data_IF_048341064049
#
_entry.id   IF_048341064049
#
_cell.length_a   1.000
_cell.length_b   1.000
_cell.length_c   1.000
_cell.angle_alpha   90.00
_cell.angle_beta   90.00
_cell.angle_gamma   90.00
#
_symmetry.space_group_name_H-M   'P 1'
#
loop_
_entity.id
_entity.type
_entity.pdbx_description
1 polymer ?
#
# COMPACT_ATOMS: atom_id res chain seq x y z
N UNK A 1 14.44 2.54 34.32
CA UNK A 1 13.32 3.14 35.56
C UNK A 1 12.41 3.93 34.71
N UNK A 2 12.98 4.21 33.28
CA UNK A 2 11.49 5.08 32.79
C UNK A 2 10.41 4.16 31.84
N UNK A 3 10.82 2.78 31.75
CA UNK A 3 9.48 2.37 31.06
C UNK A 3 7.93 2.56 31.93
N UNK A 4 7.49 2.63 32.90
CA UNK A 4 6.51 2.51 33.39
C UNK A 4 5.73 3.77 33.44
N UNK A 5 6.43 4.91 33.63
CA UNK A 5 6.25 6.32 33.39
C UNK A 5 5.72 6.58 31.78
N UNK A 6 6.73 6.32 30.99
CA UNK A 6 6.66 6.53 29.66
C UNK A 6 5.40 5.51 28.91
N UNK A 7 5.29 4.80 29.60
CA UNK A 7 3.87 3.55 28.80
C UNK A 7 2.95 4.41 29.13
N UNK A 8 2.68 4.79 30.41
CA UNK A 8 1.53 5.43 31.21
C UNK A 8 1.04 6.39 30.59
N UNK A 9 2.34 7.49 30.35
CA UNK A 9 1.71 8.84 29.25
C UNK A 9 1.51 8.44 28.07
N UNK A 10 2.01 7.42 27.13
CA UNK A 10 1.41 7.24 25.78
C UNK A 10 0.09 6.62 25.65
N UNK A 11 0.19 5.42 26.84
CA UNK A 11 -1.25 4.79 26.78
C UNK A 11 -2.49 6.08 27.40
N UNK A 12 -2.23 6.93 28.32
CA UNK A 12 -2.77 8.48 28.43
C UNK A 12 -3.41 8.75 27.08
N UNK A 13 -1.97 9.57 26.82
CA UNK A 13 -2.20 10.35 25.45
C UNK A 13 -2.87 9.69 24.16
N UNK A 14 -2.57 8.43 23.83
CA UNK A 14 -2.33 7.91 22.78
C UNK A 14 -3.41 6.52 22.63
N UNK A 15 -3.31 5.97 24.09
CA UNK A 15 -4.21 4.72 23.48
C UNK A 15 -3.12 3.79 23.18
N UNK A 16 -1.87 3.52 23.37
CA UNK A 16 -0.95 3.03 23.00
C UNK A 16 -0.02 2.20 23.95
N UNK A 17 -0.02 1.40 23.80
CA UNK A 17 0.93 0.70 25.15
C UNK A 17 2.30 0.20 24.32
N UNK A 18 3.27 0.82 25.58
CA UNK A 18 4.89 0.73 25.32
C UNK A 18 5.48 -0.45 25.76
N UNK A 19 6.59 -1.44 25.00
CA UNK A 19 7.02 -2.57 25.58
C UNK A 19 8.37 -2.18 24.71
N UNK A 20 9.72 -2.92 25.36
CA UNK A 20 10.61 -3.41 24.83
C UNK A 20 10.39 -4.17 23.34
N UNK A 21 11.47 -3.64 22.10
CA UNK A 21 11.09 -4.64 20.91
C UNK A 21 12.57 -5.77 21.13
N UNK A 22 13.54 -4.95 22.02
CA UNK A 22 14.69 -6.25 22.57
C UNK A 22 14.04 -6.56 23.84
N UNK A 23 14.12 -7.77 24.46
CA UNK A 23 14.20 -8.25 25.79
C UNK A 23 15.54 -7.79 26.34
N UNK A 24 16.68 -7.89 25.86
CA UNK A 24 17.94 -8.06 25.99
C UNK A 24 18.56 -6.38 26.43
N UNK A 25 17.81 -5.67 25.22
CA UNK A 25 18.81 -4.25 24.99
C UNK A 25 18.01 -3.45 26.05
N UNK A 26 16.33 -3.43 26.53
CA UNK A 26 15.43 -2.41 26.62
C UNK A 26 15.37 -1.29 26.45
N UNK A 27 14.23 -0.11 26.41
CA UNK A 27 14.38 1.15 26.03
C UNK A 27 15.32 1.60 26.01
N UNK A 28 15.76 2.23 25.19
CA UNK A 28 16.45 3.59 25.50
C UNK A 28 15.93 4.72 25.28
N UNK A 29 16.34 5.91 25.88
CA UNK A 29 16.16 7.28 25.85
C UNK A 29 16.74 8.01 25.89
N UNK A 30 17.11 9.25 25.64
CA UNK A 30 17.84 10.63 25.82
C UNK A 30 17.34 11.79 25.16
N UNK A 31 17.71 12.95 26.27
CA UNK A 31 17.01 14.22 26.10
C UNK A 31 17.75 15.35 26.11
N UNK A 32 17.90 15.90 25.28
CA UNK A 32 18.82 17.17 25.42
C UNK A 32 17.80 18.58 25.31
N UNK A 33 18.21 19.36 25.88
CA UNK A 33 17.55 20.67 25.66
C UNK A 33 16.38 20.99 25.84
N UNK A 34 15.61 19.94 27.21
CA UNK A 34 14.41 20.27 27.35
C UNK A 34 14.21 21.49 28.56
N UNK A 35 12.93 22.48 27.11
CA UNK A 35 12.37 23.68 28.55
C UNK A 35 10.82 23.26 28.19
N UNK A 36 10.15 23.30 29.21
CA UNK A 36 9.00 23.90 29.74
C UNK A 36 8.20 25.46 29.67
N UNK A 37 7.24 25.79 29.05
CA UNK A 37 6.79 27.12 29.77
C UNK A 37 5.54 27.61 28.76
N UNK A 38 4.34 27.98 29.41
CA UNK A 38 3.29 28.31 29.62
C UNK A 38 3.45 29.38 28.39
N UNK A 39 2.21 29.34 27.15
CA UNK A 39 2.13 29.74 25.80
C UNK A 39 1.00 31.50 26.17
N UNK A 40 0.55 31.77 25.40
CA UNK A 40 0.08 32.94 25.39
C UNK A 40 -1.75 32.90 25.32
N UNK A 41 -1.82 31.53 25.04
CA UNK A 41 -3.14 30.99 24.44
C UNK A 41 -3.56 29.81 25.42
N UNK A 42 -3.08 29.94 26.40
CA UNK A 42 -3.53 28.90 27.90
C UNK A 42 -2.91 27.46 27.11
N UNK A 43 -2.06 27.42 26.18
CA UNK A 43 -1.50 26.20 25.81
C UNK A 43 -0.02 26.13 26.72
N UNK A 44 0.49 24.87 26.90
CA UNK A 44 1.97 24.75 27.66
C UNK A 44 2.75 24.19 26.35
N UNK A 45 4.14 24.43 26.30
CA UNK A 45 5.03 24.38 25.35
C UNK A 45 5.81 23.47 25.82
N UNK A 46 5.84 22.21 25.73
CA UNK A 46 7.37 20.97 25.48
C UNK A 46 8.30 21.74 24.50
N UNK A 47 9.77 22.08 24.42
CA UNK A 47 10.89 22.10 23.48
C UNK A 47 11.44 21.33 23.82
N UNK A 48 12.08 20.47 22.74
CA UNK A 48 13.49 19.30 23.01
C UNK A 48 14.13 19.23 21.63
N UNK A 49 15.52 19.96 22.02
CA UNK A 49 16.64 19.91 21.13
C UNK A 49 16.77 18.53 20.55
N UNK A 50 17.30 18.09 21.02
CA UNK A 50 17.39 16.82 20.58
C UNK A 50 16.51 15.36 21.13
N UNK A 51 15.68 14.88 20.98
CA UNK A 51 15.09 13.31 21.13
C UNK A 51 15.89 12.40 20.47
N UNK A 52 16.12 11.32 21.28
CA UNK A 52 16.75 9.73 20.67
C UNK A 52 15.96 8.58 21.48
N UNK A 53 15.07 8.11 20.27
CA UNK A 53 14.91 6.92 20.97
C UNK A 53 15.28 5.46 20.49
N UNK A 54 15.35 4.35 20.61
CA UNK A 54 15.66 3.20 20.50
C UNK A 54 15.17 1.87 21.04
N UNK A 55 14.55 0.90 20.35
CA UNK A 55 14.40 -0.46 20.51
C UNK A 55 12.48 -0.50 21.35
N UNK A 56 11.88 0.70 20.31
CA UNK A 56 10.69 0.46 21.22
C UNK A 56 9.60 -0.22 20.19
N UNK A 57 8.52 -0.77 21.20
CA UNK A 57 7.66 -1.49 20.74
C UNK A 57 6.24 -0.74 20.63
N UNK A 58 5.32 -0.48 19.73
CA UNK A 58 4.13 0.29 20.10
C UNK A 58 3.64 -0.31 19.94
N UNK A 59 2.30 -0.95 20.70
CA UNK A 59 1.01 -1.62 20.06
C UNK A 59 -0.45 -0.96 20.41
N UNK A 60 -1.18 -1.04 18.78
CA UNK A 60 -2.55 -0.47 19.05
C UNK A 60 -3.63 -1.78 18.69
N UNK A 61 -4.37 -1.74 19.40
CA UNK A 61 -5.04 -3.31 19.09
C UNK A 61 -4.31 -4.50 18.61
N UNK A 62 -4.31 -5.33 17.27
CA UNK A 62 -3.42 -5.65 16.59
C UNK A 62 -2.54 -5.10 15.43
N UNK A 63 -1.83 -3.78 15.76
CA UNK A 63 -0.94 -3.12 14.40
C UNK A 63 0.16 -3.36 16.20
N UNK A 64 1.08 -3.73 15.46
CA UNK A 64 2.32 -3.32 16.04
C UNK A 64 3.16 -2.95 15.16
N UNK A 65 3.79 -1.59 15.91
CA UNK A 65 5.03 -0.55 15.52
C UNK A 65 6.47 -0.98 16.36
N UNK A 66 7.50 -1.63 15.21
CA UNK A 66 9.01 -1.87 16.33
C UNK A 66 9.64 -0.56 15.53
N UNK A 67 10.49 -0.22 16.46
CA UNK A 67 11.37 1.71 16.22
C UNK A 67 12.63 0.88 16.61
N UNK A 68 13.52 0.50 15.84
CA UNK A 68 14.93 0.07 15.94
C UNK A 68 15.62 1.32 16.08
N UNK A 69 15.60 2.35 15.90
CA UNK A 69 15.97 3.90 16.42
C UNK A 69 15.24 5.31 16.01
N UNK A 70 14.94 5.97 16.59
CA UNK A 70 14.35 7.35 15.89
C UNK A 70 15.34 8.52 16.59
N UNK A 71 15.84 9.51 15.65
CA UNK A 71 16.23 10.58 16.27
C UNK A 71 16.03 12.21 15.91
N UNK A 72 15.33 12.53 16.85
CA UNK A 72 14.23 13.63 16.49
C UNK A 72 14.96 15.02 16.69
N UNK A 73 15.19 15.96 15.77
CA UNK A 73 15.75 16.99 16.45
C UNK A 73 14.87 18.83 16.03
N UNK A 74 14.91 19.20 16.90
CA UNK A 74 14.06 20.88 17.02
C UNK A 74 12.65 20.08 17.23
N UNK A 75 12.29 19.35 18.67
CA UNK A 75 10.79 18.94 18.93
C UNK A 75 10.01 20.00 20.03
N UNK A 76 8.78 20.19 18.81
CA UNK A 76 8.27 20.88 19.94
C UNK A 76 6.52 20.69 19.99
N UNK A 77 6.37 20.20 21.21
CA UNK A 77 5.21 19.94 21.59
C UNK A 77 4.32 20.48 22.47
N UNK A 78 2.80 20.63 21.58
CA UNK A 78 1.79 21.53 22.39
C UNK A 78 0.93 20.53 23.16
N UNK A 79 0.72 21.05 24.55
CA UNK A 79 0.10 20.29 25.34
C UNK A 79 -1.82 21.41 25.94
N UNK A 80 -2.55 21.37 26.47
CA UNK A 80 -3.35 21.64 26.43
C UNK A 80 -4.19 20.70 28.05
N UNK A 81 -4.62 21.59 28.72
CA UNK A 81 -5.48 20.99 30.24
C UNK A 81 -6.60 20.79 29.53
N UNK A 82 -7.63 20.32 29.72
CA UNK A 82 -8.79 19.76 29.52
C UNK A 82 -9.39 18.81 30.59
N UNK A 83 -9.96 19.74 31.02
CA UNK A 83 -10.90 19.05 32.45
C UNK A 83 -10.18 18.08 33.45
N UNK A 84 -9.20 19.18 33.63
CA UNK A 84 -8.19 18.66 34.29
C UNK A 84 -7.06 17.70 34.02
N UNK A 85 -7.04 17.26 32.87
CA UNK A 85 -6.29 16.23 32.04
C UNK A 85 -4.97 16.68 31.04
N UNK A 86 -3.64 16.59 31.11
CA UNK A 86 -3.15 17.00 30.08
C UNK A 86 -3.34 16.42 28.28
N UNK A 87 -4.09 16.94 27.65
CA UNK A 87 -3.48 16.29 26.53
C UNK A 87 -3.16 17.21 25.28
N UNK A 88 -2.27 16.10 24.62
CA UNK A 88 -1.50 16.55 23.48
C UNK A 88 -2.09 16.67 22.07
N UNK A 89 -2.11 18.50 21.86
CA UNK A 89 -2.88 19.03 20.83
C UNK A 89 -2.30 18.88 19.44
N UNK A 90 -0.97 18.97 19.64
CA UNK A 90 -0.29 18.83 18.50
C UNK A 90 1.66 18.75 18.71
N UNK A 91 2.32 18.18 17.61
CA UNK A 91 3.81 18.08 18.12
C UNK A 91 4.81 18.56 16.32
N UNK A 92 4.85 19.20 16.57
CA UNK A 92 6.43 19.68 15.43
C UNK A 92 7.68 19.08 15.87
N UNK A 93 8.33 18.67 14.58
CA UNK A 93 9.38 18.54 14.67
C UNK A 93 10.10 18.51 13.02
N UNK A 94 11.58 19.72 13.48
CA UNK A 94 12.45 20.29 12.56
C UNK A 94 12.73 18.91 11.77
N UNK A 95 13.15 18.38 12.16
CA UNK A 95 13.85 16.69 11.11
C UNK A 95 13.47 15.58 12.20
N UNK A 96 14.13 14.39 11.67
CA UNK A 96 13.87 13.02 12.01
C UNK A 96 14.82 12.42 11.27
N UNK A 97 16.25 11.58 11.84
CA UNK A 97 16.49 10.60 11.65
C UNK A 97 15.47 9.12 12.02
N UNK A 98 15.49 8.35 11.46
CA UNK A 98 14.90 6.76 11.86
C UNK A 98 15.61 5.78 11.20
N UNK A 99 15.74 4.23 11.55
CA UNK A 99 16.11 3.27 11.30
C UNK A 99 15.64 1.58 11.73
N UNK A 100 14.90 1.55 11.16
CA UNK A 100 13.95 -0.07 11.43
C UNK A 100 12.83 0.42 12.32
N UNK A 101 12.11 0.80 11.46
CA UNK A 101 10.45 1.41 11.82
C UNK A 101 9.51 0.34 11.02
N UNK A 102 9.05 -0.83 11.43
CA UNK A 102 8.14 -1.96 11.25
C UNK A 102 7.00 -2.07 11.89
N UNK A 103 5.87 -1.26 10.66
CA UNK A 103 4.10 -1.61 11.26
C UNK A 103 4.47 -2.60 10.81
N UNK A 104 3.27 -3.81 11.13
CA UNK A 104 2.52 -5.04 11.13
C UNK A 104 0.99 -5.52 11.94
N UNK A 105 0.91 -6.51 11.08
CA UNK A 105 -0.78 -6.84 11.85
C UNK A 105 -1.53 -7.56 10.89
N UNK A 106 -2.55 -7.65 11.21
CA UNK A 106 -3.77 -8.28 9.88
C UNK A 106 -4.62 -7.57 8.73
N UNK A 107 -3.79 -7.55 7.40
CA UNK A 107 -4.83 -7.18 6.62
C UNK A 107 -6.29 -7.54 6.96
N UNK A 108 -7.01 -6.43 7.52
CA UNK A 108 -8.29 -7.03 7.51
C UNK A 108 -8.99 -6.44 6.35
N UNK A 109 -9.57 -7.39 5.24
CA UNK A 109 -10.41 -7.36 4.27
C UNK A 109 -11.70 -6.28 4.84
N UNK A 110 -12.31 -5.65 4.36
CA UNK A 110 -13.92 -4.85 4.41
C UNK A 110 -14.93 -6.25 4.59
N UNK A 111 -15.85 -6.37 5.65
CA UNK A 111 -17.00 -7.26 5.84
C UNK A 111 -16.99 -8.18 4.19
N UNK A 112 -17.69 -6.76 3.73
CA UNK A 112 -18.39 -7.12 2.24
C UNK A 112 -17.21 -7.58 1.00
N UNK A 113 -16.01 -7.76 1.31
CA UNK A 113 -15.08 -8.25 0.14
C UNK A 113 -14.75 -9.51 0.84
N UNK A 114 -14.95 -9.49 2.24
CA UNK A 114 -14.71 -11.15 2.98
C UNK A 114 -16.09 -11.77 2.27
N UNK A 115 -16.58 -11.14 2.34
CA UNK A 115 -18.27 -12.21 1.76
C UNK A 115 -18.42 -12.24 0.68
N UNK A 116 -17.89 -11.38 -0.47
CA UNK A 116 -17.77 -11.36 -1.77
C UNK A 116 -16.75 -12.81 -2.20
N UNK A 117 -15.66 -12.78 -1.11
CA UNK A 117 -14.89 -13.56 -1.37
C UNK A 117 -15.34 -14.94 -1.07
N UNK A 118 -15.66 -15.42 0.14
CA UNK A 118 -16.51 -16.59 0.75
C UNK A 118 -17.53 -16.75 -0.11
N UNK A 119 -18.49 -16.05 -0.48
CA UNK A 119 -19.61 -16.25 -1.30
C UNK A 119 -19.12 -16.62 -2.44
N UNK A 120 -18.12 -16.36 -2.87
CA UNK A 120 -17.72 -17.27 -4.65
C UNK A 120 -17.70 -18.60 -4.58
N UNK A 121 -18.39 -19.35 -3.53
CA UNK A 121 -18.58 -20.66 -3.65
C UNK A 121 -19.92 -20.86 -4.03
N UNK A 122 -20.87 -19.63 -3.96
CA UNK A 122 -22.37 -19.64 -4.52
C UNK A 122 -22.94 -18.56 -5.79
N UNK A 123 -23.01 -18.65 -6.60
CA UNK A 123 -23.51 -17.94 -7.78
C UNK A 123 -25.12 -17.30 -6.93
N UNK A 124 -25.09 -16.06 -6.94
CA UNK A 124 -26.26 -14.89 -6.75
C UNK A 124 -26.17 -13.68 -7.31
N UNK A 125 -27.23 -13.47 -8.68
CA UNK A 125 -27.33 -11.89 -9.40
C UNK A 125 -27.00 -10.91 -8.33
N UNK A 126 -26.17 -10.18 -8.70
CA UNK A 126 -25.95 -8.43 -8.67
C UNK A 126 -27.45 -8.00 -8.66
N UNK A 127 -27.86 -7.44 -7.68
CA UNK A 127 -28.72 -6.21 -7.35
C UNK A 127 -28.64 -4.60 -7.78
N UNK A 128 -28.74 -3.94 -8.41
CA UNK A 128 -28.75 -3.15 -8.78
C UNK A 128 -28.81 -1.87 -7.77
N UNK A 129 -27.74 -1.23 -7.01
CA UNK A 129 -27.95 -0.09 -6.13
C UNK A 129 -27.53 1.47 -6.82
N UNK A 130 -28.77 2.57 -5.95
CA UNK A 130 -28.39 3.80 -7.20
C UNK A 130 -27.00 4.42 -6.84
N UNK A 131 -26.43 5.14 -7.51
CA UNK A 131 -25.26 5.78 -7.27
C UNK A 131 -25.16 7.45 -6.35
N UNK A 132 -24.81 7.21 -5.78
CA UNK A 132 -25.14 8.32 -4.06
C UNK A 132 -23.33 8.69 -4.72
N UNK A 133 -23.59 10.02 -5.09
CA UNK A 133 -22.37 10.58 -5.27
C UNK A 133 -21.87 11.44 -4.00
N UNK A 134 -20.42 10.90 -3.36
CA UNK A 134 -20.07 11.23 -2.66
C UNK A 134 -18.90 12.74 -3.37
N UNK A 135 -18.46 13.36 -2.68
CA UNK A 135 -17.04 14.76 -3.27
C UNK A 135 -16.23 13.85 -3.48
N UNK A 136 -15.70 14.21 -4.89
CA UNK A 136 -14.57 13.30 -5.06
C UNK A 136 -13.04 13.76 -4.72
N UNK A 137 -13.03 12.57 -3.73
CA UNK A 137 -11.66 12.65 -2.84
C UNK A 137 -10.82 11.86 -4.13
N UNK A 138 -10.04 12.90 -4.70
CA UNK A 138 -9.17 12.31 -6.07
C UNK A 138 -8.16 11.10 -5.53
N UNK A 139 -8.31 10.03 -5.89
CA UNK A 139 -7.81 9.14 -5.68
C UNK A 139 -7.50 9.37 -7.10
N UNK A 140 -5.80 9.40 -6.39
CA UNK A 140 -4.80 9.44 -7.60
C UNK A 140 -3.38 8.53 -7.37
N UNK A 141 -3.28 7.73 -8.85
CA UNK A 141 -1.59 7.23 -8.90
C UNK A 141 -1.05 7.45 -9.89
N UNK A 142 -0.53 8.94 -10.10
CA UNK A 142 0.00 9.20 -11.26
C UNK A 142 1.39 8.98 -11.58
N UNK A 143 2.08 8.49 -10.18
CA UNK A 143 3.65 7.69 -10.27
C UNK A 143 3.13 6.80 -11.54
N UNK A 144 2.04 5.75 -11.44
CA UNK A 144 2.01 5.00 -12.08
C UNK A 144 1.48 4.99 -13.77
N UNK A 145 1.02 6.38 -14.23
CA UNK A 145 1.07 6.65 -15.52
C UNK A 145 2.32 6.84 -16.30
N UNK A 146 3.35 6.83 -15.96
CA UNK A 146 4.67 7.34 -16.59
C UNK A 146 5.38 6.05 -16.15
N UNK A 147 4.69 5.00 -15.45
CA UNK A 147 6.13 3.70 -15.09
C UNK A 147 6.54 2.81 -16.27
N UNK A 148 7.72 2.08 -16.48
CA UNK A 148 8.31 1.62 -17.06
C UNK A 148 8.99 0.90 -16.68
N UNK A 149 9.27 -0.63 -17.04
CA UNK A 149 9.68 -2.28 -16.29
C UNK A 149 9.58 -3.17 -16.84
N UNK A 150 9.79 -4.37 -16.20
CA UNK A 150 8.95 -5.61 -16.32
C UNK A 150 8.70 -6.45 -15.01
N UNK A 151 7.15 -7.37 -15.42
CA UNK A 151 7.20 -7.94 -14.60
C UNK A 151 7.10 -9.77 -15.18
N UNK A 152 7.67 -10.15 -14.64
CA UNK A 152 7.69 -12.10 -14.69
C UNK A 152 7.48 -12.55 -14.05
N UNK A 153 6.54 -14.07 -14.34
CA UNK A 153 6.06 -14.46 -13.73
C UNK A 153 6.15 -16.09 -14.35
N UNK A 154 6.90 -16.55 -13.40
CA UNK A 154 7.06 -18.48 -13.34
C UNK A 154 5.95 -19.49 -13.12
N UNK A 155 5.22 -19.89 -13.59
CA UNK A 155 4.49 -21.07 -13.22
C UNK A 155 4.34 -22.34 -13.34
N UNK A 156 5.03 -22.85 -12.05
CA UNK A 156 5.41 -24.18 -12.01
C UNK A 156 4.26 -25.02 -12.39
N UNK A 157 4.56 -26.40 -13.17
CA UNK A 157 3.65 -27.45 -13.57
C UNK A 157 2.08 -26.43 -14.54
N UNK A 158 2.44 -25.64 -15.09
CA UNK A 158 1.43 -24.87 -15.73
C UNK A 158 0.22 -26.41 -16.45
N UNK A 159 1.12 -26.73 -17.16
CA UNK A 159 -0.14 -28.44 -17.98
C UNK A 159 1.28 -29.28 -17.26
N UNK A 160 0.76 -30.36 -16.23
CA UNK A 160 1.27 -31.23 -16.07
C UNK A 160 2.35 -32.01 -16.57
N UNK A 161 3.36 -31.38 -16.78
CA UNK A 161 4.92 -31.46 -16.88
C UNK A 161 5.80 -30.72 -16.82
N UNK A 162 5.57 -29.16 -17.04
CA UNK A 162 5.90 -28.20 -18.02
C UNK A 162 5.59 -27.11 -17.44
N UNK A 163 6.82 -25.88 -17.06
CA UNK A 163 6.81 -24.61 -16.38
C UNK A 163 6.01 -23.70 -17.82
N UNK A 164 5.51 -22.66 -17.52
CA UNK A 164 5.34 -21.16 -18.03
C UNK A 164 5.83 -20.02 -17.17
N UNK A 165 7.11 -19.56 -18.50
CA UNK A 165 7.68 -18.03 -18.40
C UNK A 165 6.35 -17.12 -18.82
N UNK A 166 6.03 -16.05 -18.04
CA UNK A 166 5.14 -15.07 -18.66
C UNK A 166 6.00 -13.56 -18.27
N UNK A 167 6.33 -12.98 -19.42
CA UNK A 167 6.69 -11.65 -19.78
C UNK A 167 6.08 -10.77 -19.56
N UNK A 168 5.90 -9.57 -19.45
CA UNK A 168 4.82 -8.49 -19.15
C UNK A 168 5.74 -7.06 -19.39
N UNK A 169 6.11 -6.55 -20.25
CA UNK A 169 6.71 -5.25 -20.50
C UNK A 169 5.42 -4.12 -20.18
N UNK A 170 6.23 -3.32 -19.44
CA UNK A 170 5.97 -1.74 -18.69
C UNK A 170 6.03 -0.47 -19.42
N UNK A 171 5.87 0.07 -20.35
CA UNK A 171 6.28 1.41 -20.95
C UNK A 171 5.46 2.30 -21.04
N UNK A 172 5.50 3.35 -19.78
CA UNK A 172 5.15 4.44 -20.15
C UNK A 172 4.00 4.99 -19.16
N UNK A 173 3.71 3.85 -18.06
CA UNK A 173 2.51 3.18 -17.79
C UNK A 173 1.60 2.22 -18.38
N UNK A 174 1.87 1.84 -19.10
CA UNK A 174 1.12 0.76 -20.62
C UNK A 174 1.72 -0.29 -20.30
N UNK A 175 0.67 -1.78 -20.44
CA UNK A 175 1.12 -2.64 -20.88
C UNK A 175 0.16 -2.47 -22.21
N UNK A 176 1.23 -3.18 -23.23
CA UNK A 176 0.50 -3.56 -24.77
C UNK A 176 0.75 -5.18 -24.32
N UNK A 177 -0.53 -6.14 -24.59
CA UNK A 177 -0.73 -7.07 -24.26
C UNK A 177 -0.13 -8.02 -25.48
N UNK A 178 -0.07 -7.70 -26.97
CA UNK A 178 0.95 -8.31 -27.96
C UNK A 178 2.28 -8.19 -27.85
N UNK A 179 3.02 -7.36 -27.09
CA UNK A 179 4.31 -7.36 -26.32
C UNK A 179 4.59 -8.16 -25.01
N UNK A 180 3.28 -8.81 -24.58
CA UNK A 180 3.34 -10.24 -23.32
C UNK A 180 3.86 -11.05 -23.95
N UNK A 181 4.39 -11.93 -23.18
CA UNK A 181 5.34 -13.29 -23.72
C UNK A 181 5.03 -14.31 -23.01
N UNK A 182 4.05 -15.38 -23.39
CA UNK A 182 4.30 -16.29 -22.14
C UNK A 182 4.79 -17.60 -23.18
N UNK A 183 5.95 -18.09 -22.73
CA UNK A 183 6.95 -19.42 -22.87
C UNK A 183 6.12 -20.63 -22.41
N UNK A 184 6.64 -21.34 -23.00
CA UNK A 184 6.43 -22.79 -22.52
C UNK A 184 6.81 -24.36 -23.47
N UNK A 185 7.11 -24.98 -23.04
CA UNK A 185 7.04 -26.39 -23.76
C UNK A 185 6.23 -26.62 -24.62
N UNK A 186 5.01 -26.33 -25.53
CA UNK A 186 3.91 -26.57 -26.33
C UNK A 186 3.62 -25.10 -27.18
N UNK A 187 2.47 -25.31 -27.96
CA UNK A 187 2.02 -24.23 -29.13
C UNK A 187 1.98 -23.01 -28.62
N UNK A 188 2.82 -22.09 -29.07
CA UNK A 188 2.66 -20.41 -28.67
C UNK A 188 0.89 -19.73 -27.42
N UNK A 189 1.24 -20.14 -26.14
CA UNK A 189 0.26 -19.43 -25.28
C UNK A 189 0.35 -17.96 -25.83
N UNK A 190 -0.52 -17.11 -25.78
CA UNK A 190 -0.43 -15.49 -25.53
C UNK A 190 -1.41 -15.11 -24.79
N UNK A 191 -1.32 -14.31 -23.89
CA UNK A 191 -1.98 -13.40 -22.84
C UNK A 191 -2.88 -11.89 -23.77
N UNK A 192 -4.09 -11.62 -23.79
CA UNK A 192 -4.84 -10.20 -23.74
C UNK A 192 -5.65 -10.01 -23.24
N UNK A 193 -6.50 -8.86 -23.54
CA UNK A 193 -7.66 -8.42 -22.38
C UNK A 193 -8.93 -8.21 -23.39
N UNK A 194 -9.76 -8.51 -22.66
CA UNK A 194 -11.64 -8.81 -23.39
C UNK A 194 -12.44 -8.50 -22.66
N UNK A 195 -13.80 -8.24 -23.28
CA UNK A 195 -14.28 -7.15 -22.16
C UNK A 195 -14.89 -8.08 -21.32
N UNK A 196 -14.52 -9.32 -21.11
CA UNK A 196 -14.73 -10.15 -20.20
C UNK A 196 -13.67 -10.38 -18.90
N UNK A 197 -12.28 -9.99 -19.62
CA UNK A 197 -11.47 -9.91 -18.40
C UNK A 197 -10.12 -10.28 -19.10
N UNK A 198 -9.04 -10.12 -18.16
CA UNK A 198 -7.89 -10.60 -18.72
C UNK A 198 -7.44 -11.97 -18.89
N UNK A 199 -6.91 -12.31 -20.22
CA UNK A 199 -7.03 -13.70 -20.32
C UNK A 199 -5.98 -14.23 -20.85
N UNK A 200 -5.35 -15.83 -20.82
CA UNK A 200 -4.37 -16.69 -21.91
C UNK A 200 -5.25 -16.89 -22.62
N UNK A 201 -4.69 -17.48 -24.05
CA UNK A 201 -5.17 -18.52 -24.89
C UNK A 201 -4.10 -19.45 -25.05
N UNK A 202 -4.79 -20.48 -24.35
CA UNK A 202 -3.57 -21.57 -24.81
C UNK A 202 -4.21 -22.63 -26.04
N UNK A 203 -3.52 -24.27 -25.88
CA UNK A 203 -4.14 -25.04 -27.27
C UNK A 203 -5.37 -25.34 -27.37
N UNK A 204 -5.46 -25.49 -25.37
CA UNK A 204 -7.39 -26.17 -25.22
C UNK A 204 -8.07 -25.01 -25.24
N UNK A 205 -7.86 -23.77 -24.89
CA UNK A 205 -8.64 -22.95 -25.20
C UNK A 205 -8.31 -21.79 -24.53
N UNK A 206 -9.58 -20.78 -24.21
CA UNK A 206 -9.48 -19.42 -23.67
C UNK A 206 -9.69 -19.55 -22.01
N UNK A 207 -7.96 -19.19 -21.13
CA UNK A 207 -8.82 -19.18 -19.88
C UNK A 207 -8.79 -17.79 -19.34
N UNK A 208 -9.57 -17.42 -18.08
CA UNK A 208 -9.41 -15.68 -17.91
C UNK A 208 -9.26 -15.82 -16.44
N UNK A 209 -7.60 -15.28 -16.45
CA UNK A 209 -7.02 -14.82 -15.29
C UNK A 209 -7.70 -13.98 -13.70
N UNK A 210 -8.19 -12.92 -14.40
CA UNK A 210 -8.60 -11.57 -14.49
C UNK A 210 -9.94 -11.61 -15.05
N UNK A 211 -11.69 -11.45 -14.55
CA UNK A 211 -12.68 -11.08 -14.91
C UNK A 211 -13.24 -10.21 -14.24
N UNK A 212 -13.70 -9.10 -15.16
CA UNK A 212 -14.35 -7.24 -15.24
C UNK A 212 -16.15 -7.86 -14.77
N UNK A 213 -16.23 -7.22 -13.76
CA UNK A 213 -17.81 -7.13 -13.36
C UNK A 213 -18.96 -6.43 -14.32
N UNK A 214 -18.22 -5.58 -15.02
CA UNK A 214 -18.69 -4.74 -16.46
C UNK A 214 -17.40 -3.95 -17.16
N UNK A 215 -18.40 -3.84 -18.24
CA UNK A 215 -17.42 -2.99 -18.99
C UNK A 215 -18.39 -2.14 -19.92
N UNK A 216 -17.85 -0.64 -19.94
CA UNK A 216 -16.41 -0.09 -19.96
C UNK A 216 -15.46 -0.21 -18.67
N UNK A 217 -14.17 -0.39 -18.67
CA UNK A 217 -13.03 -0.45 -17.49
C UNK A 217 -12.36 0.69 -17.87
N UNK A 218 -12.31 1.80 -17.19
CA UNK A 218 -10.97 2.85 -17.23
C UNK A 218 -9.64 2.74 -17.81
N UNK A 219 -9.14 3.05 -18.58
CA UNK A 219 -7.47 2.57 -18.56
C UNK A 219 -7.46 1.28 -19.87
N UNK A 220 -8.92 0.69 -20.27
CA UNK A 220 -8.51 -0.76 -20.77
C UNK A 220 -8.72 -0.50 -22.26
N UNK A 221 -8.21 -0.78 -23.34
CA UNK A 221 -8.33 -0.69 -24.90
C UNK A 221 -8.73 -2.14 -24.66
N UNK A 222 -9.74 -2.97 -25.51
CA UNK A 222 -10.00 -4.36 -25.61
C UNK A 222 -9.54 -4.51 -26.98
N UNK A 223 -9.35 -6.26 -26.99
CA UNK A 223 -8.55 -6.91 -28.05
C UNK A 223 -9.42 -6.57 -29.12
N UNK A 224 -9.05 -6.36 -30.52
CA UNK A 224 -9.80 -6.40 -31.95
C UNK A 224 -9.05 -7.76 -32.52
N UNK A 225 -10.58 -8.46 -33.05
CA UNK A 225 -10.51 -9.69 -34.22
C UNK A 225 -10.80 -8.84 -35.23
N UNK A 226 -9.93 -9.68 -35.93
CA UNK A 226 -9.56 -9.17 -37.67
C UNK A 226 -11.18 -9.50 -38.42
N UNK A 227 -11.31 -8.95 -39.41
CA UNK A 227 -12.47 -9.11 -39.83
C UNK A 227 -12.91 -10.60 -40.16
N UNK A 228 -14.74 -10.31 -39.60
CA UNK A 228 -15.33 -11.88 -39.69
C UNK A 228 -15.26 -12.95 -39.55
N UNK A 229 -14.03 -13.50 -40.48
CA UNK A 229 -13.25 -15.06 -40.93
C UNK A 229 -12.53 -15.24 -40.63
N UNK A 230 -11.85 -14.20 -39.80
CA UNK A 230 -9.83 -14.30 -39.57
C UNK A 230 -9.63 -15.57 -38.64
N UNK A 231 -8.99 -16.40 -38.25
CA UNK A 231 -8.61 -16.55 -37.05
C UNK A 231 -7.93 -16.18 -35.85
N UNK A 232 -6.90 -14.95 -36.84
CA UNK A 232 -6.32 -13.95 -35.77
C UNK A 232 -6.81 -12.92 -35.56
N UNK A 233 -6.37 -12.73 -34.42
CA UNK A 233 -6.22 -11.43 -33.61
C UNK A 233 -5.53 -10.65 -33.77
N UNK A 234 -5.72 -9.35 -34.43
CA UNK A 234 -4.80 -8.70 -35.20
C UNK A 234 -4.37 -7.70 -33.84
N UNK A 235 -4.79 -7.83 -32.62
CA UNK A 235 -4.44 -6.94 -31.53
C UNK A 235 -5.10 -7.34 -30.02
N UNK A 236 -3.91 -7.79 -29.28
CA UNK A 236 -4.51 -8.47 -27.94
C UNK A 236 -5.18 -7.72 -27.09
N UNK A 237 -4.69 -6.08 -27.03
CA UNK A 237 -5.50 -4.88 -26.35
C UNK A 237 -4.07 -4.17 -25.36
N UNK A 238 -4.79 -3.21 -24.79
CA UNK A 238 -3.92 -2.86 -24.21
C UNK A 238 -4.53 -2.11 -22.39
N UNK A 239 -3.36 -1.76 -21.59
CA UNK A 239 -3.92 -1.74 -20.11
C UNK A 239 -3.26 -0.05 -19.82
N UNK A 240 -3.43 0.93 -19.61
CA UNK A 240 -3.08 2.15 -19.02
C UNK A 240 -3.09 2.08 -17.66
N UNK A 241 -2.02 1.81 -16.90
CA UNK A 241 -2.11 1.16 -14.96
C UNK A 241 -2.43 2.15 -14.29
N UNK A 242 -2.43 3.08 -14.49
CA UNK A 242 -2.95 4.79 -13.38
C UNK A 242 -4.59 4.38 -13.30
N UNK A 243 -5.03 4.84 -15.13
CA UNK A 243 -6.30 4.44 -14.98
C UNK A 243 -7.49 3.46 -14.63
N UNK A 244 -6.39 2.08 -14.86
CA UNK A 244 -6.84 0.67 -14.62
C UNK A 244 -6.80 0.90 -13.14
N UNK A 245 -6.38 0.96 -12.24
CA UNK A 245 -5.87 1.24 -10.99
C UNK A 245 -6.67 1.76 -10.14
N UNK A 246 -6.60 2.90 -10.18
CA UNK A 246 -7.52 3.54 -9.66
C UNK A 246 -9.34 3.57 -9.93
N UNK A 247 -9.48 2.93 -11.21
CA UNK A 247 -10.88 2.44 -11.33
C UNK A 247 -11.07 1.29 -10.36
N UNK A 248 -9.62 0.59 -10.32
CA UNK A 248 -9.89 -1.00 -9.46
C UNK A 248 -10.32 -0.48 -8.50
N UNK A 249 -9.40 0.32 -7.47
CA UNK A 249 -9.62 0.57 -5.90
C UNK A 249 -11.20 1.87 -5.74
N UNK A 250 -11.91 2.30 -6.54
CA UNK A 250 -13.22 2.75 -6.73
C UNK A 250 -14.63 1.70 -6.56
N UNK A 251 -14.27 0.94 -8.07
CA UNK A 251 -15.15 -0.49 -7.77
C UNK A 251 -14.74 -1.52 -7.29
N UNK A 252 -13.86 -1.70 -6.26
CA UNK A 252 -13.29 -3.13 -5.29
C UNK A 252 -13.94 -2.50 -3.55
N UNK A 253 -14.53 -1.54 -3.86
CA UNK A 253 -15.06 -0.93 -2.40
C UNK A 253 -16.74 -1.16 -2.78
N UNK A 254 -17.35 -1.30 -3.88
CA UNK A 254 -18.07 -1.23 -4.07
C UNK A 254 -19.47 -1.71 -5.26
N UNK A 255 -18.52 -3.19 -5.40
CA UNK A 255 -19.10 -4.14 -6.62
C UNK A 255 -18.54 -5.72 -6.28
N UNK A 256 -19.31 -6.53 -6.01
CA UNK A 256 -19.53 -8.28 -6.03
C UNK A 256 -19.36 -8.53 -7.39
N UNK A 257 -18.84 -9.59 -7.79
CA UNK A 257 -18.65 -10.15 -8.89
C UNK A 257 -17.63 -10.21 -9.68
N UNK A 258 -16.27 -9.14 -9.25
CA UNK A 258 -15.47 -9.00 -10.31
C UNK A 258 -13.86 -9.68 -9.62
N UNK A 259 -13.16 -10.14 -10.11
CA UNK A 259 -11.77 -11.03 -9.36
C UNK A 259 -11.35 -12.17 -10.30
N UNK A 260 -10.35 -12.55 -9.33
CA UNK A 260 -9.70 -13.61 -9.80
C UNK A 260 -10.31 -14.89 -10.06
N UNK A 261 -10.50 -15.54 -10.94
CA UNK A 261 -10.90 -16.97 -11.19
C UNK A 261 -10.55 -18.32 -9.86
N UNK A 262 -11.53 -19.42 -9.94
CA UNK A 262 -10.70 -20.22 -8.94
C UNK A 262 -9.52 -21.10 -9.91
N UNK A 263 -9.76 -21.23 -10.97
CA UNK A 263 -8.80 -21.57 -12.03
C UNK A 263 -7.46 -20.72 -11.61
N UNK A 264 -7.33 -19.67 -11.35
CA UNK A 264 -6.49 -18.37 -11.74
C UNK A 264 -5.89 -18.35 -10.31
N UNK A 265 -6.74 -18.32 -9.07
CA UNK A 265 -5.79 -18.88 -8.05
C UNK A 265 -5.43 -19.77 -7.46
N UNK A 266 -5.87 -21.25 -7.99
CA UNK A 266 -4.72 -21.97 -8.10
C UNK A 266 -3.47 -22.07 -8.06
N UNK A 267 -3.69 -21.02 -9.54
CA UNK A 267 -2.33 -21.07 -10.71
C UNK A 267 -1.64 -20.04 -9.91
N UNK A 268 -2.04 -19.25 -9.37
CA UNK A 268 -1.32 -18.14 -8.42
C UNK A 268 -0.98 -19.30 -6.83
N UNK A 269 -1.25 -19.96 -6.46
CA UNK A 269 -0.23 -20.83 -5.63
C UNK A 269 0.92 -21.61 -6.34
N UNK A 270 1.19 -21.47 -6.88
CA UNK A 270 2.01 -22.29 -7.61
C UNK A 270 3.13 -20.89 -9.10
N UNK A 271 2.23 -19.95 -9.14
CA UNK A 271 3.45 -18.61 -10.01
C UNK A 271 4.14 -18.03 -8.80
N UNK A 272 5.66 -18.10 -9.14
CA UNK A 272 6.24 -17.06 -8.55
C UNK A 272 6.33 -15.70 -9.39
N UNK A 273 6.84 -14.28 -8.86
CA UNK A 273 7.09 -13.45 -9.40
C UNK A 273 7.70 -12.73 -9.16
N UNK A 274 8.56 -11.73 -10.35
CA UNK A 274 9.64 -11.46 -10.24
C UNK A 274 9.22 -9.93 -11.30
N UNK A 275 9.99 -8.46 -10.62
CA UNK A 275 9.58 -7.10 -11.53
C UNK A 275 10.26 -6.53 -11.02
N UNK A 276 10.57 -5.35 -11.80
CA UNK A 276 11.22 -4.20 -11.78
C UNK A 276 10.58 -3.05 -12.26
N UNK A 277 10.40 -2.10 -11.67
CA UNK A 277 9.59 -0.77 -12.35
C UNK A 277 9.54 0.30 -11.52
N UNK A 278 10.40 1.10 -12.87
CA UNK A 278 10.88 2.83 -12.38
C UNK A 278 9.08 3.42 -12.48
N UNK A 279 9.38 3.75 -11.01
CA UNK A 279 7.56 4.75 -10.76
C UNK A 279 8.26 6.17 -11.74
N UNK A 280 7.01 7.00 -12.39
CA UNK A 280 7.01 8.32 -12.45
C UNK A 280 7.08 9.16 -11.11
N UNK A 281 7.50 10.17 -11.42
CA UNK A 281 6.99 11.47 -10.55
C UNK A 281 5.81 12.08 -10.57
N UNK A 282 4.87 12.79 -9.43
CA UNK A 282 3.91 13.06 -9.40
C UNK A 282 2.84 12.61 -8.19
N UNK A 283 1.89 13.12 -7.79
CA UNK A 283 1.16 13.15 -6.46
C UNK A 283 0.44 11.82 -6.82
N UNK A 284 0.70 10.97 -5.58
CA UNK A 284 -0.38 10.00 -4.93
C UNK A 284 -1.02 10.17 -3.83
N UNK A 285 -2.45 9.78 -3.80
CA UNK A 285 -3.26 10.29 -3.16
C UNK A 285 -4.39 8.99 -2.72
N UNK A 286 -4.75 8.50 -1.54
CA UNK A 286 -5.73 7.41 -1.49
C UNK A 286 -6.51 8.16 -0.30
N UNK A 287 -7.49 7.38 0.29
CA UNK A 287 -8.14 7.68 1.31
C UNK A 287 -7.16 7.69 2.91
N UNK A 288 -7.44 9.39 3.20
CA UNK A 288 -6.27 9.15 4.38
C UNK A 288 -4.87 9.00 4.40
N UNK A 289 -4.41 9.02 2.73
CA UNK A 289 -2.72 9.16 2.58
C UNK A 289 -2.61 10.04 1.46
N UNK A 290 -1.81 11.15 1.28
CA UNK A 290 -1.15 11.63 -0.03
C UNK A 290 0.36 11.94 0.22
N UNK A 291 1.30 12.29 -0.62
CA UNK A 291 2.29 12.76 -1.19
C UNK A 291 2.18 12.96 -2.51
N UNK A 292 3.80 13.57 -2.67
CA UNK A 292 4.53 13.84 -3.83
C UNK A 292 5.61 12.86 -4.38
N UNK A 293 5.65 11.79 -5.11
CA UNK A 293 6.88 11.72 -5.49
C UNK A 293 8.01 12.27 -6.27
N UNK A 294 9.34 12.31 -5.95
CA UNK A 294 9.86 12.77 -6.97
C UNK A 294 11.49 12.14 -6.91
N UNK A 295 12.45 12.40 -8.11
CA UNK A 295 13.72 12.08 -8.34
C UNK A 295 13.72 10.83 -9.20
N UNK A 296 12.57 10.08 -9.91
CA UNK A 296 12.72 9.50 -11.30
C UNK A 296 13.86 9.72 -12.03
N UNK A 297 14.50 11.04 -12.55
CA UNK A 297 15.72 11.03 -12.89
C UNK A 297 16.88 10.84 -12.24
N UNK A 298 17.07 10.59 -11.12
CA UNK A 298 17.83 10.56 -10.20
C UNK A 298 18.30 9.37 -9.55
N UNK A 299 16.98 8.24 -10.41
CA UNK A 299 16.86 6.76 -10.72
C UNK A 299 16.16 5.95 -9.12
N UNK A 300 15.38 7.19 -8.30
CA UNK A 300 14.63 6.96 -7.20
C UNK A 300 13.24 6.30 -7.52
N UNK A 301 12.55 5.90 -6.90
CA UNK A 301 11.01 5.44 -6.67
C UNK A 301 11.04 4.06 -7.64
N UNK A 302 12.38 3.32 -7.63
CA UNK A 302 12.36 1.90 -8.31
C UNK A 302 11.81 0.84 -7.33
N UNK A 303 10.64 0.15 -7.89
CA UNK A 303 9.87 -1.11 -7.10
C UNK A 303 10.64 -2.18 -7.38
N UNK A 304 11.01 -3.23 -6.79
CA UNK A 304 11.07 -4.37 -6.87
C UNK A 304 10.26 -5.00 -6.44
N UNK A 305 9.11 -6.32 -7.08
CA UNK A 305 8.30 -6.86 -6.34
C UNK A 305 9.14 -8.05 -6.70
N UNK A 306 8.50 -9.21 -5.88
CA UNK A 306 8.94 -10.33 -5.36
C UNK A 306 8.15 -11.65 -5.05
N UNK A 307 8.02 -12.51 -5.55
CA UNK A 307 7.16 -13.91 -4.90
C UNK A 307 7.57 -15.04 -5.28
N UNK A 308 7.64 -15.93 -3.98
CA UNK A 308 8.19 -17.19 -4.75
C UNK A 308 6.91 -18.35 -5.05
N UNK A 309 5.72 -17.61 -4.97
CA UNK A 309 4.33 -17.92 -4.60
C UNK A 309 3.38 -16.85 -4.55
N UNK A 310 2.71 -16.29 -5.81
CA UNK A 310 2.14 -15.27 -5.19
C UNK A 310 0.27 -15.43 -4.49
N UNK A 311 0.15 -16.39 -4.87
CA UNK A 311 -1.22 -17.31 -3.45
C UNK A 311 -0.08 -17.25 -2.00
N UNK A 312 0.89 -17.30 -1.91
CA UNK A 312 1.09 -17.16 -0.48
C UNK A 312 1.21 -15.13 -0.02
N UNK A 313 1.37 -14.71 -0.93
CA UNK A 313 2.57 -13.44 -0.52
C UNK A 313 3.14 -12.96 -1.86
N UNK A 314 2.92 -11.82 -1.20
CA UNK A 314 3.91 -10.57 -2.50
C UNK A 314 4.94 -9.45 -1.55
N UNK A 315 5.74 -9.48 -2.10
CA UNK A 315 6.74 -8.69 -1.44
C UNK A 315 6.92 -7.23 -2.68
N UNK A 316 6.77 -5.99 -1.97
CA UNK A 316 7.13 -4.75 -2.79
C UNK A 316 8.84 -4.29 -2.29
N UNK A 317 9.70 -3.73 -2.70
CA UNK A 317 10.52 -2.90 -2.20
C UNK A 317 10.90 -1.95 -3.05
N UNK A 318 10.93 -0.61 -2.39
CA UNK A 318 11.85 0.92 -2.96
C UNK A 318 13.23 0.74 -1.68
N UNK A 319 14.94 0.67 -2.41
CA UNK A 319 15.40 1.07 -2.27
C UNK A 319 15.48 2.35 -1.78
N UNK A 320 15.28 3.35 -2.59
CA UNK A 320 15.29 4.76 -2.50
C UNK A 320 13.71 5.29 -2.63
N UNK A 321 13.02 5.65 -1.38
CA UNK A 321 11.81 6.49 -1.78
C UNK A 321 12.10 8.15 -1.73
N UNK A 322 11.59 8.60 -2.42
CA UNK A 322 11.78 10.21 -1.95
C UNK A 322 10.18 10.75 -2.56
N UNK A 323 9.64 11.42 -1.16
CA UNK A 323 8.59 11.73 -1.35
C UNK A 323 8.57 13.22 -0.75
N UNK A 324 7.80 14.24 -1.14
CA UNK A 324 7.07 15.23 -0.78
C UNK A 324 5.94 15.99 0.01
N UNK A 325 5.15 16.64 0.31
CA UNK A 325 4.37 17.09 0.98
C UNK A 325 3.44 15.75 1.55
N UNK A 326 4.14 14.62 2.27
CA UNK A 326 3.44 13.84 2.91
C UNK A 326 2.55 13.79 3.93
N UNK A 327 1.41 13.46 3.57
CA UNK A 327 0.50 13.84 4.90
C UNK A 327 -0.44 12.64 4.99
N UNK A 328 -0.56 12.27 6.14
CA UNK A 328 -1.73 10.79 6.18
C UNK A 328 -2.50 11.45 7.44
N UNK A 329 -3.95 10.56 7.39
CA UNK A 329 -4.62 11.13 8.16
C UNK A 329 -5.13 9.15 8.89
N UNK A 330 -5.42 9.10 10.44
CA UNK A 330 -6.11 8.20 10.90
C UNK A 330 -6.38 8.46 11.82
N UNK A 331 -8.45 8.08 11.91
CA UNK A 331 -9.25 8.56 13.09
C UNK A 331 -9.09 9.99 12.95
N UNK A 332 -9.00 10.39 14.26
CA UNK A 332 -8.50 12.19 15.00
C UNK A 332 -6.81 12.33 15.08
N UNK A 333 -6.07 11.66 13.98
CA UNK A 333 -4.44 12.29 13.54
C UNK A 333 -4.11 12.73 12.52
N UNK A 334 -3.63 13.66 12.23
CA UNK A 334 -3.23 14.01 10.85
C UNK A 334 -1.73 13.90 11.21
N UNK A 335 -0.70 13.63 10.12
CA UNK A 335 0.77 13.44 9.80
C UNK A 335 1.24 14.31 8.79
N UNK A 336 1.92 14.69 8.92
CA UNK A 336 2.36 15.65 7.72
C UNK A 336 4.13 15.76 8.37
N UNK A 337 4.40 15.81 6.73
CA UNK A 337 6.38 16.00 6.58
C UNK A 337 6.05 16.90 5.18
N UNK A 338 6.93 17.62 4.99
CA UNK A 338 7.72 18.18 4.01
C UNK A 338 8.16 17.53 3.45
N UNK A 339 9.18 16.50 3.84
CA UNK A 339 9.96 15.63 3.07
C UNK A 339 10.10 14.07 3.81
N UNK A 340 10.20 13.19 2.63
CA UNK A 340 10.50 12.51 3.38
C UNK A 340 11.38 11.20 2.17
N UNK A 341 12.56 10.71 2.96
CA UNK A 341 13.77 10.09 2.12
C UNK A 341 13.63 8.81 3.03
N UNK A 342 13.17 7.74 2.04
CA UNK A 342 13.46 6.09 3.16
C UNK A 342 14.25 5.08 1.99
N UNK A 343 14.25 3.86 2.38
CA UNK A 343 13.69 2.52 2.10
C UNK A 343 12.81 1.68 2.52
N UNK A 344 12.01 1.29 1.81
CA UNK A 344 10.23 1.20 1.93
C UNK A 344 10.52 -0.55 1.40
N UNK A 345 9.72 -1.56 2.27
CA UNK A 345 9.36 -2.48 1.74
C UNK A 345 8.14 -2.63 2.42
N UNK A 346 7.17 -3.42 1.59
CA UNK A 346 5.81 -4.20 2.10
C UNK A 346 5.86 -5.47 1.44
N UNK A 347 5.40 -6.33 2.52
CA UNK A 347 5.19 -7.48 2.63
C UNK A 347 3.82 -7.61 2.86
N UNK A 348 2.88 -8.54 2.18
CA UNK A 348 1.59 -9.43 1.98
C UNK A 348 1.71 -10.54 2.21
N UNK A 349 1.37 -10.97 3.35
CA UNK A 349 1.70 -13.03 3.36
C UNK A 349 0.40 -13.42 3.66
N UNK A 350 0.04 -14.21 3.31
CA UNK A 350 -1.40 -15.03 3.24
C UNK A 350 -0.84 -16.03 4.44
N UNK A 351 -1.42 -16.55 5.47
CA UNK A 351 -1.92 -17.22 6.59
C UNK A 351 -2.74 -18.42 6.81
N UNK A 352 -2.98 -19.18 6.34
CA UNK A 352 -4.71 -19.82 6.06
C UNK A 352 -5.54 -18.87 5.42
N UNK A 353 -6.31 -18.44 6.05
CA UNK A 353 -7.73 -17.78 5.77
C UNK A 353 -7.56 -16.25 5.83
N UNK A 354 -5.89 -15.87 6.62
CA UNK A 354 -5.97 -14.63 6.90
C UNK A 354 -4.85 -13.87 6.06
N UNK A 355 -4.99 -12.38 5.55
CA UNK A 355 -3.22 -11.76 5.51
C UNK A 355 -3.34 -10.94 6.36
N UNK A 356 -1.70 -10.86 6.26
CA UNK A 356 -0.78 -9.72 7.09
C UNK A 356 -0.19 -9.13 6.42
N UNK A 357 0.36 -7.79 7.00
CA UNK A 357 0.94 -6.84 6.35
C UNK A 357 2.24 -6.51 7.32
N UNK A 358 3.72 -6.46 6.73
CA UNK A 358 4.30 -6.13 7.26
C UNK A 358 4.89 -4.32 6.46
N UNK A 359 5.02 -3.38 6.55
CA UNK A 359 5.24 -2.44 6.27
C UNK A 359 6.39 -1.90 7.05
N UNK A 360 7.71 -2.44 6.59
CA UNK A 360 9.34 -1.78 6.84
C UNK A 360 10.14 -0.46 6.26
N UNK A 361 10.12 0.52 7.46
CA UNK A 361 10.51 1.98 6.47
C UNK A 361 12.24 1.37 7.24
N UNK A 362 13.24 0.64 6.34
CA UNK A 362 14.67 0.74 6.58
C UNK A 362 15.28 2.06 7.69
N UNK A 363 16.21 2.16 6.84
CA UNK A 363 16.89 4.07 7.39
C UNK A 363 15.70 4.67 6.78
N UNK A 364 16.09 5.97 7.06
CA UNK A 364 15.26 6.90 6.22
C UNK A 364 15.70 8.72 7.29
N UNK A 365 15.18 9.81 6.60
CA UNK A 365 15.00 11.15 7.15
C UNK A 365 13.38 11.27 6.84
N UNK A 366 13.23 12.63 7.85
CA UNK A 366 11.95 13.33 7.71
C UNK A 366 12.07 14.79 8.38
N UNK A 367 11.38 15.57 7.33
CA UNK A 367 12.14 16.69 7.63
C UNK A 367 10.79 17.62 7.57
N UNK A 368 10.28 19.16 8.79
CA UNK A 368 8.82 19.42 8.54
C UNK A 368 7.69 18.64 9.48
N UNK A 369 8.01 18.00 10.17
CA UNK A 369 7.04 16.66 10.99
C UNK A 369 6.29 17.78 11.48
N UNK A 370 4.99 17.23 11.11
CA UNK A 370 3.71 18.02 12.20
C UNK A 370 2.75 17.13 12.57
N UNK A 371 2.52 16.81 13.06
CA UNK A 371 1.30 15.89 14.25
C UNK A 371 0.20 16.88 14.73
N UNK A 372 -1.22 16.80 14.18
CA UNK A 372 -2.06 17.51 14.52
C UNK A 372 -3.35 16.29 15.25
N UNK A 373 -3.74 16.52 16.17
CA UNK A 373 -4.78 16.03 16.95
C UNK A 373 -5.94 16.92 16.58
N UNK A 374 -7.14 16.13 15.70
CA UNK A 374 -8.42 16.57 15.58
C UNK A 374 -9.54 16.42 16.93
N UNK A 375 -9.99 17.73 17.26
CA UNK A 375 -10.60 17.63 18.07
C UNK A 375 -12.19 16.19 17.81
N UNK A 376 -12.13 15.71 18.93
CA UNK A 376 -13.34 14.63 19.10
C UNK A 376 -15.03 15.14 18.58
N UNK A 377 -15.23 15.24 17.37
CA UNK A 377 -16.35 15.76 16.86
C UNK A 377 -17.17 15.59 17.93
N UNK A 378 -18.00 16.15 18.36
CA UNK A 378 -19.14 15.92 19.00
C UNK A 378 -20.32 15.10 18.74
N UNK A 379 -20.84 14.31 19.06
CA UNK A 379 -21.66 13.42 18.22
C UNK A 379 -22.99 14.18 18.50
N UNK A 380 -23.72 14.69 16.83
CA UNK A 380 -24.46 14.85 16.91
C UNK A 380 -25.68 13.79 16.93
N UNK A 381 -26.14 13.76 18.17
CA UNK A 381 -27.49 13.14 18.76
C UNK A 381 -28.98 13.48 18.29
#
# INVERSE_FOLDING_TARGET
>A
MATPLASSILQLLLGVDLAASDSIAGNRFAIEGLAWGPEKDGTASLRIDQLEAASLQLTSGELTLEIGRVAVRGLVAQIRSEAGAPQLVGVEAREAEFSGLKLHGPLRMPPRLHEAWSTAQVTAPAAAFPATQAPADATSLAPLGTAHGTIRGKITDAHLLFDADVTVPLRGGQIDFNDATVEHVGPDSRMGVSRLGIYVDAPDGRSYIYQFASAPLAGVTFERRGALLSPWISERGKLQLQAFAESMLRCGLRQGGSGLTEQARLLLGRTSLSGDLQLGDGVFALSGLQGRLEGRDAGRNRIGLHSEAVGRGVTAQIDSLSVRDAAGAAKNAHLRCDTLQAKLRLQLVSEGAEMRFVLDLGSGTAAGLRFDRSAPQPDKR
#
